data_IF_235681759554
#
_entry.id   IF_235681759554
#
_cell.length_a   1.000
_cell.length_b   1.000
_cell.length_c   1.000
_cell.angle_alpha   90.00
_cell.angle_beta   90.00
_cell.angle_gamma   90.00
#
_symmetry.space_group_name_H-M   'P 1'
#
loop_
_entity.id
_entity.type
_entity.pdbx_description
1 polymer ?
#
# COMPACT_ATOMS: atom_id res chain seq x y z
N UNK A 1 2.17 -9.35 18.27
CA UNK A 1 2.73 -8.99 17.51
C UNK A 1 1.21 -8.68 16.76
N UNK A 2 0.95 -7.37 15.70
CA UNK A 2 0.00 -7.45 14.65
C UNK A 2 0.31 -7.78 13.90
N UNK A 3 -0.12 -8.07 12.70
CA UNK A 3 0.06 -8.33 11.57
C UNK A 3 0.32 -7.16 10.28
N UNK A 4 1.66 -7.57 9.44
CA UNK A 4 1.58 -6.73 8.46
C UNK A 4 0.63 -6.94 7.54
N UNK A 5 0.26 -6.07 6.50
CA UNK A 5 -0.62 -6.68 4.84
C UNK A 5 -0.29 -5.90 4.13
N UNK A 6 -0.25 -6.89 2.84
CA UNK A 6 -0.56 -6.64 1.84
C UNK A 6 -2.00 -6.43 1.14
N UNK A 7 -2.69 -5.31 0.35
CA UNK A 7 -3.94 -5.16 -0.20
C UNK A 7 -3.83 -4.07 -1.00
N UNK A 8 -4.73 -4.92 -2.04
CA UNK A 8 -5.14 -4.00 -3.36
C UNK A 8 -5.65 -2.81 -2.89
N UNK A 9 -5.91 -1.67 -3.34
CA UNK A 9 -5.96 -0.56 -3.38
C UNK A 9 -7.20 0.07 -4.04
N UNK A 10 -7.59 -0.63 -5.51
CA UNK A 10 -7.89 -0.07 -6.74
C UNK A 10 -7.75 1.54 -7.33
N UNK A 11 -8.60 1.68 -8.26
CA UNK A 11 -8.84 3.26 -8.42
C UNK A 11 -9.93 3.79 -7.33
N UNK A 12 -10.38 5.04 -7.26
CA UNK A 12 -11.11 5.75 -6.34
C UNK A 12 -12.68 4.95 -6.93
N UNK A 13 -12.94 4.50 -7.98
CA UNK A 13 -14.28 4.04 -7.87
C UNK A 13 -14.60 2.46 -7.08
N UNK A 14 -13.39 2.30 -6.66
CA UNK A 14 -13.67 0.39 -5.82
C UNK A 14 -14.56 0.81 -4.58
N UNK A 15 -14.73 2.27 -3.99
CA UNK A 15 -15.56 2.37 -2.98
C UNK A 15 -16.93 2.30 -3.31
N UNK A 16 -17.13 2.51 -4.34
CA UNK A 16 -18.70 2.01 -4.96
C UNK A 16 -19.06 0.30 -5.02
N UNK A 17 -17.75 -0.73 -4.81
CA UNK A 17 -17.48 -1.90 -5.53
C UNK A 17 -18.29 -2.46 -4.61
N UNK A 18 -19.08 -3.07 -3.98
CA UNK A 18 -20.06 -3.45 -2.94
C UNK A 18 -19.66 -4.96 -2.40
N UNK A 19 -19.03 -5.48 -3.41
CA UNK A 19 -18.45 -6.86 -3.24
C UNK A 19 -17.01 -6.42 -2.51
N UNK A 20 -16.28 -5.70 -2.80
CA UNK A 20 -15.06 -5.52 -2.54
C UNK A 20 -15.11 -4.68 -1.18
N UNK A 21 -15.87 -3.54 -0.97
CA UNK A 21 -16.15 -3.17 0.61
C UNK A 21 -16.92 -4.21 1.28
N UNK A 22 -17.60 -5.02 1.00
CA UNK A 22 -18.11 -6.15 1.86
C UNK A 22 -16.75 -6.74 2.53
N UNK A 23 -15.99 -7.63 1.68
CA UNK A 23 -14.72 -8.14 1.44
C UNK A 23 -13.91 -8.03 2.40
N UNK A 24 -13.40 -6.64 2.63
CA UNK A 24 -12.62 -5.41 3.04
C UNK A 24 -13.03 -4.87 4.62
N UNK A 25 -14.40 -4.80 4.72
CA UNK A 25 -14.89 -4.49 5.99
C UNK A 25 -14.66 -6.22 6.55
N UNK A 26 -15.04 -7.31 5.96
CA UNK A 26 -15.23 -8.44 6.90
C UNK A 26 -13.72 -9.03 7.41
N UNK A 27 -12.84 -8.46 6.59
CA UNK A 27 -11.50 -8.78 6.80
C UNK A 27 -10.96 -7.63 7.71
N UNK A 28 -11.21 -6.66 7.44
CA UNK A 28 -11.00 -5.83 8.75
C UNK A 28 -11.23 -5.67 10.28
N UNK A 29 -12.95 -6.31 9.90
CA UNK A 29 -13.14 -6.75 11.35
C UNK A 29 -12.62 -7.79 11.96
N UNK A 30 -12.17 -8.77 11.02
CA UNK A 30 -11.44 -9.95 11.65
C UNK A 30 -9.83 -9.49 12.48
N UNK A 31 -9.14 -8.92 12.14
CA UNK A 31 -7.94 -7.92 12.11
C UNK A 31 -8.28 -7.57 13.83
N UNK A 32 -7.32 -7.53 14.57
CA UNK A 32 -6.85 -6.45 15.79
C UNK A 32 -6.88 -5.44 15.61
N UNK A 33 -7.41 -4.26 16.50
CA UNK A 33 -7.27 -2.77 16.06
C UNK A 33 -5.81 -2.44 16.28
N UNK A 34 -5.17 -1.75 15.04
CA UNK A 34 -4.19 -0.91 15.36
C UNK A 34 -3.66 -0.34 16.21
N UNK A 35 -2.70 0.44 17.03
CA UNK A 35 -2.66 1.39 17.78
C UNK A 35 -2.44 2.74 16.69
N UNK A 36 -2.05 2.62 15.25
CA UNK A 36 -1.62 3.23 14.25
C UNK A 36 -1.09 2.80 13.38
N UNK A 37 -1.47 3.23 12.16
CA UNK A 37 -1.12 2.57 11.08
C UNK A 37 -0.23 3.35 9.96
N UNK A 38 1.19 2.40 9.61
CA UNK A 38 1.76 2.89 8.85
C UNK A 38 1.90 2.32 7.04
N UNK A 39 1.58 3.18 6.03
CA UNK A 39 1.32 2.75 4.59
C UNK A 39 2.54 3.27 4.34
N UNK A 40 2.89 1.97 3.18
CA UNK A 40 3.58 1.99 1.92
C UNK A 40 2.75 1.97 0.71
N UNK A 41 2.39 3.09 0.06
CA UNK A 41 1.74 3.01 -1.32
C UNK A 41 2.77 2.86 -2.29
N UNK A 42 1.89 2.56 -3.15
CA UNK A 42 2.88 2.09 -5.02
C UNK A 42 2.36 3.36 -5.32
N UNK A 43 2.38 4.45 -4.90
CA UNK A 43 1.67 5.71 -5.39
C UNK A 43 2.75 6.94 -5.33
N UNK A 44 4.25 6.38 -4.52
CA UNK A 44 4.90 7.03 -3.83
C UNK A 44 5.80 6.68 -3.89
N UNK A 45 6.85 7.02 -4.82
CA UNK A 45 8.44 6.48 -4.89
C UNK A 45 9.47 7.50 -5.01
N UNK A 46 10.14 8.03 -3.76
CA UNK A 46 10.85 8.81 -3.33
C UNK A 46 12.06 8.51 -2.99
N UNK A 47 13.08 9.38 -3.15
CA UNK A 47 14.58 8.77 -2.68
C UNK A 47 15.31 10.00 -2.39
N UNK A 48 15.51 10.15 -0.65
CA UNK A 48 15.26 8.89 0.05
C UNK A 48 14.58 8.75 1.10
N UNK A 49 14.11 7.55 1.49
CA UNK A 49 13.18 7.50 2.59
C UNK A 49 12.75 8.63 2.75
N UNK A 50 11.24 8.52 2.75
CA UNK A 50 10.86 9.91 3.08
C UNK A 50 9.28 10.09 3.77
N UNK A 51 9.32 10.63 5.12
CA UNK A 51 7.73 10.10 6.03
C UNK A 51 6.79 11.60 5.38
N UNK A 52 5.80 11.05 5.14
CA UNK A 52 4.59 12.37 4.65
C UNK A 52 4.24 12.90 6.15
N UNK A 53 3.34 13.60 5.51
CA UNK A 53 2.75 14.65 6.92
C UNK A 53 2.26 13.93 8.04
N UNK A 54 2.56 14.14 9.32
CA UNK A 54 2.07 13.56 10.74
C UNK A 54 1.45 14.76 11.15
N UNK A 55 0.90 15.64 10.54
CA UNK A 55 -0.41 16.33 11.03
C UNK A 55 -1.17 15.97 11.32
N UNK A 56 -2.07 16.32 12.57
CA UNK A 56 -3.47 15.62 12.57
C UNK A 56 -4.49 16.47 10.84
N UNK A 57 -5.24 15.81 10.76
CA UNK A 57 -6.25 16.05 9.94
C UNK A 57 -5.97 16.37 8.36
N UNK A 58 -5.01 16.05 7.88
CA UNK A 58 -4.17 17.05 6.52
C UNK A 58 -5.26 16.77 5.45
N UNK A 59 -5.44 17.04 4.80
CA UNK A 59 -6.08 17.16 3.33
C UNK A 59 -5.75 16.27 2.70
N UNK A 60 -6.57 15.46 2.24
CA UNK A 60 -5.59 14.11 1.03
C UNK A 60 -4.94 14.66 -0.40
N UNK A 61 -4.52 13.81 -0.74
CA UNK A 61 -3.55 13.79 -2.00
C UNK A 61 -4.63 13.49 -3.10
N UNK A 62 -5.07 13.82 -4.03
CA UNK A 62 -6.15 13.40 -5.02
C UNK A 62 -5.27 13.24 -6.22
N UNK A 63 -4.17 11.77 -6.17
CA UNK A 63 -3.24 11.95 -7.58
C UNK A 63 -3.59 10.93 -8.24
N UNK A 64 -4.86 11.26 -9.25
CA UNK A 64 -5.56 10.44 -10.07
C UNK A 64 -6.29 11.61 -11.01
N UNK A 65 -6.85 11.39 -11.99
CA UNK A 65 -7.98 12.36 -12.81
C UNK A 65 -8.86 11.48 -13.76
N UNK A 66 -9.83 11.97 -14.39
CA UNK A 66 -10.78 11.37 -15.51
C UNK A 66 -12.14 11.31 -14.37
N UNK A 67 -11.96 11.20 -12.88
CA UNK A 67 -13.45 10.34 -12.38
C UNK A 67 -14.08 11.75 -12.32
N UNK A 68 -15.34 10.96 -11.74
CA UNK A 68 -16.04 12.04 -11.19
C UNK A 68 -16.36 13.09 -10.27
N UNK A 69 -16.68 13.91 -9.78
CA UNK A 69 -16.20 15.02 -9.00
C UNK A 69 -16.42 14.43 -7.75
N UNK A 70 -17.39 13.63 -7.27
CA UNK A 70 -17.71 13.02 -5.33
C UNK A 70 -15.94 12.06 -5.29
N UNK A 71 -15.51 11.70 -6.17
CA UNK A 71 -14.31 11.33 -5.43
C UNK A 71 -13.07 12.05 -5.41
N UNK A 72 -13.57 13.13 -5.57
CA UNK A 72 -12.27 14.33 -5.18
C UNK A 72 -12.89 14.99 -3.98
N UNK A 73 -14.14 14.54 -3.38
CA UNK A 73 -14.61 15.19 -2.10
C UNK A 73 -14.60 14.39 -0.96
N UNK A 74 -13.88 13.38 -1.52
CA UNK A 74 -13.75 12.26 -0.15
C UNK A 74 -12.93 12.86 0.53
N UNK A 75 -12.96 13.11 2.27
CA UNK A 75 -12.28 13.05 3.00
C UNK A 75 -12.17 12.18 4.01
N UNK A 76 -10.67 12.05 4.61
CA UNK A 76 -10.36 10.65 5.54
C UNK A 76 -9.35 11.64 7.15
N UNK A 77 -10.50 11.90 7.78
CA UNK A 77 -9.63 13.09 8.52
C UNK A 77 -8.89 12.03 9.97
N UNK A 78 -7.94 11.46 9.75
CA UNK A 78 -7.39 10.65 10.55
C UNK A 78 -6.08 11.40 10.92
N UNK A 79 -5.81 11.21 12.96
CA UNK A 79 -4.88 11.44 13.48
C UNK A 79 -3.76 11.21 12.52
N UNK A 80 -2.87 12.47 12.85
CA UNK A 80 -1.38 12.14 12.18
C UNK A 80 -0.26 10.88 13.29
N UNK A 81 0.36 10.29 12.97
CA UNK A 81 1.02 9.52 13.69
C UNK A 81 2.44 9.77 13.99
N UNK A 82 2.89 11.11 14.75
CA UNK A 82 4.22 11.79 14.52
C UNK A 82 5.19 10.79 15.46
N UNK A 83 4.57 10.18 16.32
CA UNK A 83 5.59 8.81 17.32
C UNK A 83 6.13 7.75 16.23
N UNK A 84 4.79 7.19 15.48
CA UNK A 84 5.54 6.21 14.20
C UNK A 84 6.69 6.69 13.63
N UNK A 85 6.41 8.14 13.39
CA UNK A 85 7.39 8.38 12.35
C UNK A 85 8.70 8.82 12.87
N UNK A 86 8.99 9.46 14.14
CA UNK A 86 9.90 9.13 14.69
C UNK A 86 10.83 7.78 14.92
N UNK A 87 9.84 6.71 15.38
CA UNK A 87 10.40 5.14 15.02
C UNK A 87 10.96 4.65 14.20
N UNK A 88 9.85 5.15 12.74
CA UNK A 88 10.40 4.54 11.79
C UNK A 88 11.97 5.54 11.37
N UNK A 89 12.01 6.92 11.67
CA UNK A 89 13.57 7.30 11.43
C UNK A 89 14.47 6.64 12.49
N UNK A 90 14.06 6.37 13.64
CA UNK A 90 15.05 5.59 14.20
C UNK A 90 15.78 4.36 13.99
N UNK A 91 14.64 3.71 13.41
CA UNK A 91 15.00 2.47 12.78
C UNK A 91 15.90 2.05 11.49
N UNK A 92 15.91 3.63 10.33
CA UNK A 92 16.92 3.28 9.70
C UNK A 92 18.61 3.91 9.98
N UNK A 93 19.78 3.62 9.33
CA UNK A 93 20.65 3.22 9.93
C UNK A 93 21.03 4.95 10.07
N UNK A 94 22.44 5.03 10.34
CA UNK A 94 22.95 6.66 10.48
C UNK A 94 23.37 7.53 8.62
N UNK A 95 23.93 6.06 8.16
CA UNK A 95 24.10 6.63 6.55
C UNK A 95 23.21 6.14 5.73
N UNK A 96 21.51 5.81 6.17
CA UNK A 96 20.97 5.81 5.09
C UNK A 96 19.88 7.41 5.92
N UNK A 97 20.06 8.38 4.85
CA UNK A 97 19.20 9.50 5.53
C UNK A 97 17.30 9.59 5.29
N UNK A 98 16.91 9.63 6.39
CA UNK A 98 15.46 10.06 6.67
C UNK A 98 14.58 11.45 5.96
N UNK A 99 14.22 11.36 5.14
CA UNK A 99 13.45 12.66 4.76
C UNK A 99 12.09 13.05 5.77
N UNK A 100 11.30 14.43 5.44
CA UNK A 100 10.34 14.77 6.41
C UNK A 100 9.58 15.20 4.94
N UNK A 101 8.29 15.30 4.16
CA UNK A 101 7.57 16.07 3.59
C UNK A 101 6.07 16.56 4.09
N UNK A 102 6.33 17.67 4.93
CA UNK A 102 5.16 17.87 5.51
C UNK A 102 3.99 18.76 4.55
N UNK A 103 4.51 18.23 3.34
CA UNK A 103 2.92 18.59 2.39
C UNK A 103 2.59 17.38 1.98
N UNK A 104 3.18 16.51 1.77
CA UNK A 104 3.17 14.82 1.26
C UNK A 104 2.03 14.59 2.20
N UNK A 105 0.58 14.17 1.41
CA UNK A 105 -0.69 13.39 2.19
C UNK A 105 -0.73 12.15 1.65
N UNK A 106 -1.78 11.74 2.67
CA UNK A 106 -2.59 10.07 2.10
C UNK A 106 -2.75 10.42 0.69
N UNK A 107 -1.93 9.74 -0.21
CA UNK A 107 -2.80 9.45 -1.50
C UNK A 107 -3.97 8.64 -1.78
N UNK A 108 -4.43 8.06 -2.58
CA UNK A 108 -5.81 7.48 -2.51
C UNK A 108 -5.14 5.80 -3.18
N UNK A 109 -4.04 5.14 -2.64
CA UNK A 109 -3.58 4.19 -2.43
C UNK A 109 -3.66 3.66 -0.86
N UNK A 110 -3.57 4.76 -0.16
CA UNK A 110 -3.71 4.66 1.31
C UNK A 110 -4.92 5.10 1.64
N UNK A 111 -5.87 6.20 1.44
CA UNK A 111 -6.96 6.43 1.95
C UNK A 111 -8.11 6.02 1.37
N UNK A 112 -8.24 5.22 0.14
CA UNK A 112 -9.61 4.39 -0.45
C UNK A 112 -9.53 3.33 0.49
N UNK A 113 -9.09 2.15 0.67
CA UNK A 113 -8.73 1.46 1.93
C UNK A 113 -8.99 1.54 3.33
N UNK A 114 -8.88 2.72 3.58
CA UNK A 114 -8.57 2.44 4.86
C UNK A 114 -10.16 3.92 5.35
N UNK A 115 -10.65 4.06 4.18
CA UNK A 115 -12.13 4.31 4.11
C UNK A 115 -13.14 3.50 4.85
N UNK A 116 -13.01 2.23 4.17
CA UNK A 116 -13.43 1.09 4.29
C UNK A 116 -13.48 0.50 5.61
N UNK A 117 -11.79 0.11 5.79
CA UNK A 117 -11.22 -0.47 6.90
C UNK A 117 -11.46 -0.17 8.35
N UNK A 118 -11.27 1.01 8.51
CA UNK A 118 -11.46 2.28 9.49
C UNK A 118 -12.45 3.68 9.12
N UNK A 119 -13.78 3.67 9.33
CA UNK A 119 -14.56 4.54 8.59
C UNK A 119 -14.76 5.57 9.60
N UNK A 120 -13.90 5.27 10.73
CA UNK A 120 -14.50 6.99 11.96
C UNK A 120 -13.35 6.98 11.82
N UNK A 121 -11.92 7.01 10.70
CA UNK A 121 -10.74 8.00 10.76
C UNK A 121 -10.23 8.01 12.15
N UNK A 122 -10.33 7.03 12.65
CA UNK A 122 -9.92 7.50 14.44
C UNK A 122 -8.40 6.58 14.87
N UNK A 123 -8.20 5.99 14.41
CA UNK A 123 -6.79 5.43 14.03
C UNK A 123 -5.80 6.74 13.45
N UNK A 124 -4.89 6.80 14.15
CA UNK A 124 -3.31 7.54 13.64
C UNK A 124 -2.30 6.81 12.17
N UNK A 125 -2.35 7.71 11.41
CA UNK A 125 -1.96 7.30 10.08
C UNK A 125 -0.40 7.94 9.91
N UNK A 126 0.21 7.14 9.21
CA UNK A 126 1.29 8.26 8.64
C UNK A 126 1.79 7.47 7.43
N UNK A 127 1.90 7.75 5.69
CA UNK A 127 2.32 7.30 4.99
C UNK A 127 4.10 7.55 5.08
N UNK A 128 4.57 6.32 4.15
CA UNK A 128 6.70 6.92 4.15
C UNK A 128 6.36 6.88 2.68
N UNK A 129 6.83 6.97 1.35
CA UNK A 129 7.99 6.62 0.13
C UNK A 129 8.48 5.23 0.39
N UNK A 130 8.42 4.78 -1.15
CA UNK A 130 9.00 3.51 -1.48
C UNK A 130 10.34 4.11 -1.80
N UNK A 131 11.82 4.05 -1.21
CA UNK A 131 13.05 4.89 -1.55
C UNK A 131 13.30 4.28 -2.58
N UNK A 132 12.96 2.88 -3.44
CA UNK A 132 13.60 2.06 -4.35
C UNK A 132 12.96 1.36 -4.77
N UNK A 133 12.84 0.81 -6.08
CA UNK A 133 12.26 -0.43 -6.84
C UNK A 133 13.07 -2.02 -6.53
N UNK A 134 14.19 -1.71 -5.89
CA UNK A 134 15.12 -2.78 -5.58
C UNK A 134 14.28 -4.10 -4.09
N UNK A 135 13.75 -5.10 -4.95
CA UNK A 135 12.99 -5.89 -4.18
C UNK A 135 13.98 -6.45 -3.09
N UNK A 136 15.08 -6.38 -2.61
CA UNK A 136 16.49 -6.73 -1.90
C UNK A 136 16.34 -5.67 -0.40
N UNK A 137 16.14 -4.57 -1.13
CA UNK A 137 16.26 -3.07 -0.50
C UNK A 137 14.99 -3.18 0.40
N UNK A 138 13.68 -3.10 -0.37
CA UNK A 138 12.45 -2.81 0.36
C UNK A 138 12.42 -3.86 1.34
N UNK A 139 13.13 -5.42 0.93
CA UNK A 139 12.68 -6.11 2.51
C UNK A 139 13.87 -6.00 3.58
N UNK A 140 14.87 -5.54 2.68
CA UNK A 140 15.64 -5.14 4.42
C UNK A 140 15.05 -3.95 5.25
N UNK A 141 14.09 -3.00 3.89
CA UNK A 141 13.20 -1.93 4.67
C UNK A 141 11.85 -2.36 5.43
N UNK A 142 11.52 -3.38 5.00
CA UNK A 142 10.53 -4.07 5.69
C UNK A 142 10.85 -4.85 6.89
N UNK A 143 12.12 -5.39 7.24
CA UNK A 143 12.76 -6.21 8.68
C UNK A 143 12.94 -5.07 9.36
N UNK A 144 13.46 -3.78 8.90
CA UNK A 144 13.59 -3.13 9.80
C UNK A 144 12.52 -2.08 10.44
N UNK A 145 11.18 -2.45 9.97
CA UNK A 145 10.03 -2.08 10.28
C UNK A 145 9.31 -2.75 11.05
N UNK A 146 9.42 -4.59 11.25
CA UNK A 146 9.13 -5.10 11.33
C UNK A 146 8.65 -5.12 13.18
N UNK A 147 9.63 -4.43 14.23
CA UNK A 147 9.18 -4.55 15.57
C UNK A 147 8.23 -3.42 15.87
N UNK A 148 7.96 -2.48 15.01
CA UNK A 148 6.92 -1.56 15.37
C UNK A 148 5.52 -2.48 15.40
N UNK A 149 5.25 -3.58 14.58
CA UNK A 149 4.05 -4.23 15.08
C UNK A 149 4.09 -4.85 16.41
N UNK A 150 4.70 -5.37 17.15
CA UNK A 150 4.81 -6.03 18.38
C UNK A 150 3.98 -4.22 19.23
N UNK A 151 4.35 -3.10 19.02
CA UNK A 151 3.42 -2.05 19.64
C UNK A 151 2.69 -1.09 19.24
N UNK A 152 1.91 -2.79 18.09
CA UNK A 152 0.85 -2.61 17.65
C UNK A 152 0.66 -1.28 16.07
N UNK A 153 1.63 -1.27 15.89
CA UNK A 153 1.34 -0.25 14.69
C UNK A 153 1.60 -1.60 13.25
N UNK A 154 0.04 -1.32 12.68
CA UNK A 154 -0.39 -2.02 11.81
C UNK A 154 0.73 -1.83 10.44
N UNK A 155 1.23 -2.38 9.68
CA UNK A 155 2.35 -2.60 8.55
C UNK A 155 0.98 -2.42 7.29
N UNK A 156 0.90 -1.22 6.27
CA UNK A 156 0.15 -1.88 5.08
C UNK A 156 1.02 -1.74 3.70
N UNK A 157 1.60 -2.46 3.14
CA UNK A 157 1.61 -2.31 2.15
C UNK A 157 0.67 -2.34 0.81
N UNK A 158 0.34 -0.67 0.13
CA UNK A 158 -0.82 -1.20 -0.71
C UNK A 158 -0.22 -0.86 -2.35
N UNK A 159 -1.00 -1.65 -2.86
CA UNK A 159 -0.28 -1.75 -4.11
C UNK A 159 -1.79 -2.42 -5.06
N UNK A 160 -1.17 -3.13 -6.15
CA UNK A 160 -1.58 -4.08 -6.78
C UNK A 160 -0.34 -5.47 -7.07
N UNK A 161 -0.65 -6.68 -7.73
CA UNK A 161 0.33 -7.36 -7.59
C UNK A 161 0.43 -7.71 -9.20
N UNK A 162 -0.31 -6.98 -10.17
CA UNK A 162 -0.09 -6.53 -11.27
C UNK A 162 -0.78 -5.48 -11.78
N UNK A 163 -0.34 -4.69 -12.46
CA UNK A 163 -0.44 -3.27 -13.00
C UNK A 163 -0.18 -3.27 -14.37
N UNK A 164 -0.70 -3.95 -15.32
CA UNK A 164 -0.58 -4.25 -16.69
C UNK A 164 -1.66 -3.48 -17.86
N UNK A 165 -2.10 -2.47 -17.25
CA UNK A 165 -2.99 -1.06 -17.99
C UNK A 165 -2.75 -1.15 -19.44
N UNK A 166 -1.83 -0.67 -19.89
CA UNK A 166 -2.03 -0.83 -21.17
C UNK A 166 -1.83 -2.21 -22.15
N UNK A 167 -1.56 -3.12 -21.70
CA UNK A 167 -2.11 -4.32 -22.30
C UNK A 167 -3.27 -5.06 -21.76
N UNK A 168 -4.41 -4.59 -20.98
CA UNK A 168 -6.00 -4.51 -21.15
C UNK A 168 -6.65 -4.39 -22.39
N UNK A 169 -7.64 -5.52 -22.76
CA UNK A 169 -8.19 -5.50 -24.01
C UNK A 169 -9.82 -4.88 -23.62
N UNK A 170 -10.23 -5.22 -22.29
CA UNK A 170 -11.22 -4.22 -21.64
C UNK A 170 -11.23 -4.43 -19.98
N UNK A 171 -11.57 -3.24 -19.61
CA UNK A 171 -11.46 -2.69 -18.57
C UNK A 171 -12.84 -2.83 -17.78
N UNK A 172 -13.52 -3.01 -18.53
CA UNK A 172 -15.38 -3.32 -17.81
C UNK A 172 -15.15 -4.29 -16.64
N UNK A 173 -16.35 -4.49 -15.41
CA UNK A 173 -16.42 -5.01 -14.38
C UNK A 173 -16.95 -6.30 -15.10
N UNK A 174 -16.57 -7.50 -14.96
CA UNK A 174 -16.86 -8.74 -15.26
C UNK A 174 -15.89 -9.51 -16.60
N UNK A 175 -14.99 -8.32 -17.12
CA UNK A 175 -14.31 -8.88 -18.15
C UNK A 175 -13.68 -10.13 -17.75
N UNK A 176 -13.13 -11.02 -18.56
CA UNK A 176 -12.39 -12.41 -18.31
C UNK A 176 -10.86 -11.86 -18.02
N UNK A 177 -9.77 -11.77 -17.16
CA UNK A 177 -8.73 -11.50 -16.79
C UNK A 177 -8.10 -12.09 -17.94
N UNK A 178 -6.76 -11.37 -18.38
CA UNK A 178 -5.82 -11.95 -18.74
C UNK A 178 -4.99 -12.95 -18.11
N UNK A 179 -4.69 -14.02 -19.36
CA UNK A 179 -3.68 -14.56 -18.81
C UNK A 179 -2.34 -14.51 -18.24
N UNK A 180 -1.88 -13.56 -18.03
CA UNK A 180 -0.64 -13.06 -17.70
C UNK A 180 -1.12 -12.64 -16.39
N UNK A 181 -2.20 -11.43 -15.71
CA UNK A 181 -2.32 -11.39 -15.09
C UNK A 181 -2.73 -12.50 -13.58
N UNK A 182 -3.69 -13.33 -14.13
CA UNK A 182 -4.14 -14.82 -13.62
C UNK A 182 -2.86 -15.80 -13.35
N UNK A 183 -2.29 -15.81 -14.15
CA UNK A 183 -0.62 -16.68 -13.54
C UNK A 183 0.35 -15.83 -12.57
N UNK A 184 0.16 -14.64 -13.29
CA UNK A 184 1.24 -14.22 -11.67
C UNK A 184 0.74 -14.07 -10.64
N UNK A 185 -0.80 -13.65 -10.39
CA UNK A 185 -1.30 -13.72 -9.52
C UNK A 185 -1.53 -14.80 -8.07
N UNK A 186 -1.79 -16.44 -9.10
CA UNK A 186 -1.29 -17.68 -8.53
C UNK A 186 0.03 -17.74 -8.16
N UNK A 187 0.96 -17.15 -9.16
CA UNK A 187 2.52 -17.64 -8.82
C UNK A 187 2.84 -16.93 -7.14
N UNK A 188 2.25 -15.68 -7.21
CA UNK A 188 2.74 -14.47 -5.85
C UNK A 188 1.84 -15.20 -4.85
N UNK A 189 0.73 -15.50 -4.88
CA UNK A 189 0.30 -16.50 -3.75
C UNK A 189 0.58 -17.96 -3.21
N UNK A 190 0.88 -18.38 -4.56
CA UNK A 190 2.20 -19.87 -4.17
C UNK A 190 3.35 -19.26 -3.42
N UNK A 191 4.23 -18.13 -4.01
CA UNK A 191 5.12 -17.87 -3.11
C UNK A 191 5.28 -17.16 -1.73
N UNK A 192 4.04 -16.72 -1.72
CA UNK A 192 3.81 -15.88 -0.19
C UNK A 192 3.72 -16.81 0.50
N UNK A 193 2.57 -18.24 0.01
CA UNK A 193 1.98 -19.23 1.23
C UNK A 193 3.49 -20.18 1.45
N UNK A 194 4.19 -19.79 0.82
CA UNK A 194 5.11 -21.15 0.71
C UNK A 194 6.81 -19.84 1.78
N UNK A 195 6.68 -18.78 1.51
CA UNK A 195 6.97 -17.77 2.59
C UNK A 195 8.16 -17.81 1.20
N UNK A 196 8.49 -17.95 0.12
CA UNK A 196 9.33 -18.08 -0.77
C UNK A 196 10.05 -16.64 -0.93
N UNK A 197 11.28 -16.60 -0.16
CA UNK A 197 11.53 -15.13 -0.08
C UNK A 197 12.21 -14.85 -1.70
N UNK A 198 13.21 -15.94 -1.72
CA UNK A 198 14.39 -15.57 -3.14
C UNK A 198 13.47 -15.77 -4.06
N UNK A 199 12.53 -16.41 -4.29
CA UNK A 199 11.42 -16.22 -6.00
C UNK A 199 10.68 -15.07 -5.89
N UNK A 200 10.19 -14.35 -4.39
CA UNK A 200 9.97 -12.51 -4.67
C UNK A 200 10.66 -12.41 -5.04
N UNK A 201 11.91 -12.24 -4.51
CA UNK A 201 12.89 -10.88 -4.72
C UNK A 201 13.72 -11.31 -6.14
N UNK A 202 13.34 -12.30 -7.00
CA UNK A 202 14.14 -12.72 -7.97
C UNK A 202 12.62 -12.67 -8.90
N UNK A 203 11.41 -12.14 -8.20
CA UNK A 203 10.29 -12.26 -9.32
C UNK A 203 10.30 -11.72 -10.83
N UNK A 204 11.08 -11.23 -11.12
CA UNK A 204 11.43 -10.09 -12.76
C UNK A 204 11.28 -11.21 -14.03
N UNK A 205 12.86 -12.67 -13.01
CA UNK A 205 12.90 -13.64 -13.72
C UNK A 205 12.02 -15.02 -13.80
N UNK A 206 11.01 -14.63 -12.40
CA UNK A 206 10.95 -16.19 -11.99
C UNK A 206 8.89 -16.37 -12.22
N UNK A 207 8.97 -14.93 -12.17
CA UNK A 207 7.62 -14.87 -12.21
C UNK A 207 6.74 -14.95 -13.51
N UNK A 208 5.58 -15.88 -13.69
CA UNK A 208 4.82 -15.83 -15.14
C UNK A 208 4.64 -14.48 -15.53
N UNK A 209 4.30 -14.38 -16.93
CA UNK A 209 3.17 -12.90 -16.86
C UNK A 209 4.36 -11.44 -17.19
N UNK A 210 5.72 -11.80 -16.90
CA UNK A 210 6.43 -10.80 -17.20
C UNK A 210 6.65 -10.46 -18.72
N UNK A 211 6.88 -9.48 -19.13
CA UNK A 211 6.89 -8.12 -18.42
C UNK A 211 5.70 -7.01 -18.65
N UNK A 212 4.20 -8.07 -18.99
CA UNK A 212 2.90 -7.55 -18.76
C UNK A 212 2.52 -7.10 -17.28
N UNK A 213 2.82 -7.85 -16.17
CA UNK A 213 2.45 -7.47 -14.86
C UNK A 213 3.06 -6.24 -14.58
N UNK A 214 4.46 -6.04 -14.82
CA UNK A 214 5.07 -5.20 -14.32
C UNK A 214 5.36 -3.92 -15.61
N UNK A 215 4.91 -3.29 -16.32
CA UNK A 215 5.25 -2.68 -17.77
C UNK A 215 6.34 -2.13 -17.11
N UNK A 216 6.46 -1.20 -16.05
CA UNK A 216 7.48 -0.14 -15.62
C UNK A 216 8.85 -0.43 -15.09
N UNK A 217 8.99 -1.63 -14.84
CA UNK A 217 9.88 -2.29 -14.05
C UNK A 217 10.92 -2.47 -14.63
#
# INVERSE_FOLDING_TARGET
MIPALYLSHGAPPLVDDDLWVSQLTAWAGELPRPTAILVVSAHWESAPLTIGSTSPRTPLTYDFWGFPQHYYDVTYDAPGAADVAARVEAAMPADEPVRHDPHRRLDHGAYVPLTVMYPDADVPVVQISMPTLDPQHLLRLGERLRPLRDDGVMLIGSGFTTHGLPFLDDPSPGAVPPTWSTEFDAWAAERFAAADVDALIDFRHRAPGMPYAHPTI
#
